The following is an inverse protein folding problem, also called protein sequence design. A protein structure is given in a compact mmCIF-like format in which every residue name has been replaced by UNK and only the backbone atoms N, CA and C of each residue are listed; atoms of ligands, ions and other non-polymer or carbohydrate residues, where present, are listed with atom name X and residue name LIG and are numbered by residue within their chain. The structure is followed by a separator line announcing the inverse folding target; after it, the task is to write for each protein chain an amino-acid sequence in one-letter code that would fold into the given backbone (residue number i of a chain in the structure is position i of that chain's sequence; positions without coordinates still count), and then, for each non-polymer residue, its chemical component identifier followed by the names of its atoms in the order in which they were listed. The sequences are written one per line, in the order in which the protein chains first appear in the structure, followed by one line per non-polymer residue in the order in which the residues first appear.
data_IF_433494662343
#
_entry.id   IF_433494662343
#
_cell.length_a   1.000
_cell.length_b   1.000
_cell.length_c   1.000
_cell.angle_alpha   90.00
_cell.angle_beta   90.00
_cell.angle_gamma   90.00
#
_symmetry.space_group_name_H-M   'P 1'
#
loop_
_entity.id
_entity.type
_entity.pdbx_description
1 polymer ?
#
# COMPACT_ATOMS: atom_id res chain seq x y z
N UNK A 1 -9.84 7.43 -4.94
CA UNK A 1 -10.91 6.82 -5.20
C UNK A 1 -12.02 7.33 -4.50
N UNK A 2 -13.38 7.87 -4.74
CA UNK A 2 -14.42 8.18 -3.70
C UNK A 2 -15.42 6.84 -4.11
N UNK A 3 -15.37 6.29 -2.61
CA UNK A 3 -16.61 5.07 -2.62
C UNK A 3 -17.88 6.06 -1.94
N UNK A 4 -18.92 5.38 -2.40
CA UNK A 4 -20.19 5.82 -2.13
C UNK A 4 -21.15 4.55 -2.02
N UNK A 5 -22.11 4.14 -0.54
CA UNK A 5 -22.44 3.50 0.06
C UNK A 5 -24.03 3.70 -0.52
N UNK A 6 -24.05 2.72 -1.42
CA UNK A 6 -25.83 3.22 -1.19
C UNK A 6 -26.77 2.21 -0.09
N UNK A 7 -28.27 2.83 0.08
CA UNK A 7 -28.99 1.93 0.99
C UNK A 7 -29.29 0.37 0.08
N UNK A 8 -29.63 0.91 -0.92
CA UNK A 8 -30.41 -0.18 -1.63
C UNK A 8 -29.68 -0.58 -3.27
N UNK A 9 -29.66 -1.94 -3.54
CA UNK A 9 -29.05 -2.03 -4.72
C UNK A 9 -29.76 -1.27 -6.17
N UNK A 10 -28.93 -0.67 -6.54
CA UNK A 10 -29.63 0.28 -8.05
C UNK A 10 -30.15 -0.79 -8.76
N UNK A 11 -31.05 -0.21 -9.40
CA UNK A 11 -31.42 -0.98 -11.37
C UNK A 11 -30.47 -1.31 -12.18
N UNK A 12 -30.45 -1.84 -13.01
CA UNK A 12 -29.83 -1.48 -14.40
C UNK A 12 -29.71 -0.77 -14.86
N UNK A 13 -31.21 0.20 -14.84
CA UNK A 13 -31.15 1.66 -15.49
C UNK A 13 -30.68 2.74 -14.29
N UNK A 14 -30.52 2.55 -13.53
CA UNK A 14 -30.39 3.60 -12.52
C UNK A 14 -28.42 3.42 -12.35
N UNK A 15 -28.42 2.19 -12.98
CA UNK A 15 -26.49 2.28 -12.85
C UNK A 15 -25.91 2.84 -14.07
N UNK A 16 -26.87 2.75 -15.26
CA UNK A 16 -26.38 3.33 -16.23
C UNK A 16 -26.67 4.63 -16.69
N UNK A 17 -27.64 5.37 -15.62
CA UNK A 17 -28.27 6.99 -15.40
C UNK A 17 -26.92 7.32 -14.51
N UNK A 18 -26.52 6.53 -13.89
CA UNK A 18 -25.57 7.00 -12.71
C UNK A 18 -24.13 7.05 -13.75
N UNK A 19 -23.74 6.38 -14.17
CA UNK A 19 -22.06 5.77 -15.20
C UNK A 19 -22.54 7.02 -15.99
N UNK A 20 -23.18 7.28 -17.08
CA UNK A 20 -23.06 8.37 -17.85
C UNK A 20 -23.27 9.74 -17.14
N UNK A 21 -24.15 9.93 -16.14
CA UNK A 21 -23.37 11.15 -15.37
C UNK A 21 -22.20 11.48 -14.95
N UNK A 22 -21.61 10.26 -14.51
CA UNK A 22 -20.47 10.07 -13.75
C UNK A 22 -19.17 10.18 -14.95
N UNK A 23 -18.90 9.71 -16.11
CA UNK A 23 -18.43 10.10 -17.37
C UNK A 23 -18.38 11.56 -17.68
N UNK A 24 -19.49 12.29 -17.64
CA UNK A 24 -19.53 14.00 -17.73
C UNK A 24 -18.71 14.56 -17.00
N UNK A 25 -18.68 14.07 -15.63
CA UNK A 25 -17.69 14.50 -14.37
C UNK A 25 -16.32 14.09 -14.62
N UNK A 26 -16.14 13.42 -15.65
CA UNK A 26 -14.70 12.88 -15.78
C UNK A 26 -14.28 11.81 -14.83
N UNK A 27 -15.45 10.61 -13.99
CA UNK A 27 -15.64 9.72 -13.53
C UNK A 27 -15.62 8.83 -14.42
N UNK A 28 -15.38 7.63 -13.79
CA UNK A 28 -15.74 6.44 -14.10
C UNK A 28 -16.25 5.18 -13.17
N UNK A 29 -17.97 4.54 -13.60
CA UNK A 29 -17.65 3.54 -12.26
C UNK A 29 -17.22 2.55 -12.43
N UNK A 30 -16.62 1.74 -11.34
CA UNK A 30 -15.80 0.30 -11.46
C UNK A 30 -16.52 -0.47 -11.01
N UNK A 31 -16.66 -1.28 -12.01
CA UNK A 31 -17.33 -2.73 -11.79
C UNK A 31 -16.90 -3.47 -10.49
N UNK A 32 -17.88 -4.29 -9.91
CA UNK A 32 -17.95 -5.02 -9.11
C UNK A 32 -16.76 -6.12 -8.31
N UNK A 33 -16.45 -6.61 -9.38
CA UNK A 33 -15.80 -7.61 -9.71
C UNK A 33 -14.19 -7.08 -9.73
N UNK A 34 -13.92 -5.80 -10.66
CA UNK A 34 -12.86 -5.63 -10.90
C UNK A 34 -12.27 -4.71 -9.33
N UNK A 35 -13.42 -4.27 -8.52
CA UNK A 35 -12.88 -3.78 -6.98
C UNK A 35 -12.51 -4.23 -6.10
N UNK A 36 -13.16 -6.41 -6.35
CA UNK A 36 -12.76 -7.07 -5.61
C UNK A 36 -11.51 -7.50 -5.99
N UNK A 37 -10.80 -7.52 -7.08
CA UNK A 37 -9.75 -7.84 -7.46
C UNK A 37 -8.65 -6.78 -6.65
N UNK A 38 -8.85 -5.68 -6.83
CA UNK A 38 -8.32 -4.47 -6.51
C UNK A 38 -7.81 -4.66 -4.67
N UNK A 39 -8.81 -5.07 -4.16
CA UNK A 39 -9.37 -5.03 -2.70
C UNK A 39 -8.34 -6.71 -2.72
N UNK A 40 -8.39 -7.60 -2.98
CA UNK A 40 -7.14 -8.60 -2.86
C UNK A 40 -5.97 -8.73 -2.99
N UNK A 41 -5.52 -7.69 -4.12
CA UNK A 41 -4.11 -7.28 -4.56
C UNK A 41 -3.68 -6.83 -2.94
N UNK A 42 -4.04 -5.48 -2.60
CA UNK A 42 -4.58 -4.71 -1.53
C UNK A 42 -3.93 -5.30 -0.71
N UNK A 43 -4.77 -6.53 -0.22
CA UNK A 43 -4.69 -7.16 0.66
C UNK A 43 -3.50 -8.34 1.59
N UNK A 44 -3.54 -8.80 -0.25
CA UNK A 44 -2.39 -9.67 -0.09
C UNK A 44 -1.14 -9.07 0.43
N UNK A 45 -0.59 -7.74 -0.39
CA UNK A 45 0.45 -6.97 -0.29
C UNK A 45 0.59 -6.32 1.55
N UNK A 46 -0.87 -5.97 1.81
CA UNK A 46 -0.35 -6.13 3.40
C UNK A 46 -0.38 -6.92 4.28
N UNK A 47 -1.07 -8.37 4.03
CA UNK A 47 -0.15 -9.34 4.47
C UNK A 47 1.29 -10.15 4.37
N UNK A 48 1.44 -9.57 3.19
CA UNK A 48 3.24 -10.24 2.91
C UNK A 48 3.58 -8.41 4.26
N UNK A 49 3.24 -7.16 3.85
CA UNK A 49 4.56 -6.14 4.28
C UNK A 49 4.38 -6.59 5.74
N UNK A 50 2.98 -6.75 6.81
CA UNK A 50 2.53 -6.53 8.14
C UNK A 50 2.24 -7.69 8.96
N UNK A 51 2.14 -9.20 8.19
CA UNK A 51 2.37 -10.22 8.72
C UNK A 51 2.97 -10.93 8.62
N UNK A 52 3.50 -11.20 7.74
CA UNK A 52 4.80 -11.95 7.49
C UNK A 52 6.07 -11.78 7.64
N UNK A 53 6.82 -12.66 9.26
CA UNK A 53 8.00 -12.27 9.51
C UNK A 53 8.83 -13.20 8.06
N UNK A 54 9.78 -12.06 6.84
CA UNK A 54 11.22 -12.41 6.80
C UNK A 54 10.93 -13.79 5.70
N UNK A 55 10.13 -14.65 5.73
CA UNK A 55 10.66 -16.05 5.49
C UNK A 55 10.70 -16.01 3.84
N UNK A 56 10.40 -15.55 2.49
CA UNK A 56 10.69 -15.65 1.45
C UNK A 56 10.94 -14.72 0.58
N UNK A 57 12.60 -14.84 -0.32
CA UNK A 57 12.59 -13.76 -1.21
C UNK A 57 12.04 -14.31 -2.16
N UNK A 58 10.43 -14.02 -2.47
CA UNK A 58 9.49 -14.70 -3.08
C UNK A 58 9.23 -13.59 -3.94
N UNK A 59 8.89 -13.63 -5.30
CA UNK A 59 8.41 -12.34 -6.10
C UNK A 59 7.67 -12.07 -6.10
N UNK A 60 6.81 -10.77 -5.93
CA UNK A 60 5.76 -10.15 -5.78
C UNK A 60 5.05 -10.64 -7.09
N UNK A 61 5.18 -10.68 -7.72
CA UNK A 61 4.54 -10.93 -9.43
C UNK A 61 3.83 -12.28 -9.23
N UNK A 62 4.98 -13.05 -8.89
CA UNK A 62 4.56 -14.60 -8.44
C UNK A 62 3.48 -15.18 -7.08
N UNK A 63 3.38 -14.22 -6.08
CA UNK A 63 2.70 -14.63 -4.73
C UNK A 63 1.28 -13.84 -5.30
N UNK A 64 1.17 -12.54 -6.10
CA UNK A 64 0.06 -12.18 -6.66
C UNK A 64 -0.68 -13.19 -7.74
N UNK A 65 0.03 -13.40 -8.39
CA UNK A 65 -0.31 -14.36 -9.67
C UNK A 65 -0.69 -15.58 -9.29
N UNK A 66 -0.25 -16.34 -8.33
CA UNK A 66 -0.41 -17.66 -7.73
C UNK A 66 -2.12 -17.67 -6.50
N UNK A 67 -1.77 -16.47 -5.60
CA UNK A 67 -3.00 -16.27 -5.07
C UNK A 67 -4.37 -15.55 -5.86
N UNK A 68 -4.05 -15.29 -6.88
CA UNK A 68 -5.28 -14.37 -7.40
C UNK A 68 -5.74 -15.08 -8.39
N UNK A 69 -4.96 -16.31 -8.84
CA UNK A 69 -5.22 -17.01 -10.22
C UNK A 69 -5.34 -16.16 -11.36
N UNK A 70 -4.49 -14.89 -11.68
CA UNK A 70 -4.80 -14.44 -12.35
C UNK A 70 -3.09 -13.96 -13.08
N UNK A 71 -3.33 -13.83 -14.58
CA UNK A 71 -1.97 -13.23 -15.00
C UNK A 71 -1.89 -11.95 -14.35
N UNK A 72 -0.37 -11.45 -13.99
CA UNK A 72 0.34 -10.43 -13.37
C UNK A 72 0.19 -9.65 -14.25
N UNK A 73 0.19 -9.25 -15.76
CA UNK A 73 -0.34 -8.52 -16.50
C UNK A 73 -1.33 -7.68 -16.40
N UNK A 74 -2.43 -8.78 -15.98
CA UNK A 74 -3.93 -8.42 -16.35
C UNK A 74 -4.19 -7.62 -14.84
N UNK A 75 -3.44 -7.94 -13.90
CA UNK A 75 -3.58 -7.51 -12.33
C UNK A 75 -2.67 -5.93 -12.51
N UNK A 76 -1.61 -6.29 -12.96
CA UNK A 76 -1.13 -4.80 -13.11
C UNK A 76 -1.70 -3.58 -13.69
N UNK A 77 -2.07 -4.03 -14.51
CA UNK A 77 -2.88 -3.17 -15.82
C UNK A 77 -4.26 -2.65 -14.98
N UNK A 78 -4.86 -3.25 -14.47
CA UNK A 78 -6.26 -3.22 -13.81
C UNK A 78 -5.90 -2.08 -12.87
N UNK A 79 -4.59 -2.60 -11.52
CA UNK A 79 -4.58 -1.82 -10.85
C UNK A 79 -4.20 -0.37 -11.01
N UNK A 80 -3.14 -0.33 -11.96
CA UNK A 80 -2.94 1.23 -12.24
C UNK A 80 -3.97 1.92 -13.04
N UNK A 81 -4.80 1.71 -13.73
CA UNK A 81 -5.82 1.82 -14.37
C UNK A 81 -7.14 2.07 -13.10
N UNK A 82 -6.99 1.83 -12.28
CA UNK A 82 -8.23 2.08 -11.00
C UNK A 82 -7.49 3.14 -10.25
N UNK A 83 -6.28 2.25 -9.90
CA UNK A 83 -5.57 3.18 -8.85
C UNK A 83 -4.39 4.22 -8.85
N UNK A 84 -4.44 4.31 -10.15
CA UNK A 84 -3.74 5.20 -10.80
C UNK A 84 -2.33 5.74 -10.55
N UNK A 85 -1.66 4.00 -9.79
CA UNK A 85 -0.35 4.14 -9.13
C UNK A 85 0.00 2.43 -9.51
N UNK A 86 1.22 2.28 -9.71
CA UNK A 86 1.81 0.62 -10.23
C UNK A 86 1.47 -0.09 -8.81
N UNK A 87 1.26 -1.60 -8.82
CA UNK A 87 1.48 -2.44 -7.40
C UNK A 87 2.99 -2.33 -7.08
N UNK A 88 3.74 -2.11 -7.82
CA UNK A 88 5.43 -1.86 -7.25
C UNK A 88 5.22 -0.80 -6.34
N UNK A 89 4.72 0.41 -6.64
CA UNK A 89 4.66 1.73 -5.50
C UNK A 89 4.18 1.54 -4.38
N UNK A 90 2.86 0.93 -4.99
CA UNK A 90 1.99 0.51 -3.35
C UNK A 90 2.42 -0.25 -2.83
N UNK A 91 3.27 -1.26 -3.09
CA UNK A 91 3.75 -2.22 -2.42
C UNK A 91 4.99 -1.66 -1.54
N UNK A 92 6.10 -0.58 -1.93
CA UNK A 92 6.86 0.51 -1.52
C UNK A 92 6.28 1.10 -0.68
N UNK A 93 5.17 1.54 -0.83
CA UNK A 93 4.50 2.26 -0.14
C UNK A 93 4.51 1.78 1.37
N UNK A 94 3.68 0.25 1.42
CA UNK A 94 3.23 0.34 2.65
C UNK A 94 4.57 -0.75 3.46
N UNK A 95 5.77 -1.09 2.44
CA UNK A 95 7.03 -1.54 3.24
C UNK A 95 7.54 -0.04 4.00
N UNK A 96 7.57 1.04 3.47
CA UNK A 96 7.81 2.53 4.05
C UNK A 96 6.99 2.89 5.25
N UNK A 97 5.81 2.11 5.16
CA UNK A 97 5.03 2.67 6.23
C UNK A 97 5.39 1.35 7.45
N UNK A 98 5.72 -0.03 7.02
CA UNK A 98 5.80 -0.42 8.07
C UNK A 98 7.38 -0.30 8.83
N UNK A 99 8.58 0.48 7.75
CA UNK A 99 9.59 0.44 8.42
C UNK A 99 9.39 2.02 9.57
N UNK A 100 8.57 3.01 9.30
CA UNK A 100 8.01 3.78 10.27
C UNK A 100 7.21 3.69 11.32
N UNK A 101 6.76 2.49 11.52
CA UNK A 101 6.12 2.03 12.39
C UNK A 101 6.99 1.03 13.44
N UNK A 102 8.24 0.50 12.71
CA UNK A 102 9.16 -0.09 13.69
C UNK A 102 10.25 0.83 13.91
N UNK A 103 10.16 1.69 13.68
CA UNK A 103 11.08 2.84 13.70
C UNK A 103 10.67 3.73 15.02
N UNK A 104 9.25 3.59 15.03
CA UNK A 104 8.66 4.32 16.44
C UNK A 104 8.39 3.83 17.57
N UNK A 105 8.51 1.92 17.66
CA UNK A 105 8.66 1.15 18.47
C UNK A 105 10.48 1.25 19.10
N UNK A 106 11.10 1.78 18.58
CA UNK A 106 12.67 1.43 18.69
C UNK A 106 12.86 0.05 19.31
N UNK A 107 12.45 -1.06 18.77
CA UNK A 107 12.89 -2.23 19.18
C UNK A 107 14.42 -2.77 18.63
N UNK A 108 14.60 -2.24 17.28
CA UNK A 108 14.73 -3.06 16.28
C UNK A 108 16.36 -2.06 15.47
N UNK A 109 17.39 -2.24 15.46
CA UNK A 109 18.38 -1.52 14.88
C UNK A 109 17.57 -1.00 13.18
N UNK A 110 18.06 -0.37 12.15
CA UNK A 110 18.29 0.16 11.10
C UNK A 110 18.67 -1.13 10.39
N UNK A 111 19.46 -2.04 10.78
CA UNK A 111 20.04 -3.09 10.26
C UNK A 111 19.01 -4.13 10.24
N UNK A 112 18.44 -4.66 11.30
CA UNK A 112 17.41 -5.37 12.03
C UNK A 112 16.06 -5.24 10.78
N UNK A 113 15.63 -3.89 10.82
CA UNK A 113 14.44 -3.41 10.43
C UNK A 113 14.38 -3.86 8.32
N UNK A 114 16.13 -3.67 8.04
CA UNK A 114 16.51 -3.88 6.69
C UNK A 114 16.32 -5.40 5.98
N UNK A 115 16.90 -5.57 7.14
CA UNK A 115 16.94 -7.53 7.08
C UNK A 115 15.23 -7.96 7.01
N UNK A 116 14.48 -7.67 8.00
CA UNK A 116 12.80 -8.47 8.07
C UNK A 116 12.15 -7.69 7.05
N UNK A 117 12.41 -6.68 6.48
CA UNK A 117 11.28 -6.73 5.62
C UNK A 117 12.31 -6.62 4.20
N UNK A 118 13.00 -7.52 4.01
CA UNK A 118 13.90 -7.89 2.82
C UNK A 118 14.46 -6.94 1.61
N UNK A 119 14.88 -6.07 2.63
CA UNK A 119 16.04 -5.22 1.80
C UNK A 119 17.52 -5.67 1.55
N UNK A 120 17.86 -5.28 0.75
CA UNK A 120 19.47 -5.98 -0.26
C UNK A 120 20.23 -5.32 0.64
N UNK A 121 20.17 -4.16 1.83
CA UNK A 121 21.36 -3.55 2.27
C UNK A 121 20.04 -2.13 3.27
N UNK A 122 21.09 -1.65 4.44
CA UNK A 122 20.73 -0.45 4.76
C UNK A 122 20.62 0.84 4.25
N UNK A 123 21.73 0.59 3.30
CA UNK A 123 21.75 1.81 2.43
C UNK A 123 20.37 1.98 1.30
N UNK A 124 19.96 0.75 0.85
CA UNK A 124 18.54 0.84 -0.15
C UNK A 124 17.32 1.42 0.84
N UNK A 125 17.39 0.45 2.23
CA UNK A 125 16.44 1.11 2.72
C UNK A 125 16.46 2.55 3.26
N UNK A 126 17.53 3.15 3.43
CA UNK A 126 17.44 4.72 3.78
C UNK A 126 17.08 5.42 2.53
N UNK A 127 17.92 5.05 1.35
CA UNK A 127 17.71 5.91 -0.31
C UNK A 127 15.75 5.95 -0.40
N UNK A 128 15.31 4.49 0.26
CA UNK A 128 14.37 4.53 -0.51
C UNK A 128 13.33 4.82 0.35
N UNK A 129 13.67 4.96 1.95
CA UNK A 129 12.58 5.73 2.61
C UNK A 129 12.70 7.46 2.49
N UNK A 130 13.73 7.57 2.22
CA UNK A 130 14.08 9.30 1.77
C UNK A 130 13.34 9.66 0.91
N UNK A 131 13.14 8.82 -0.38
CA UNK A 131 12.62 8.88 -1.47
C UNK A 131 11.09 9.19 -1.65
N UNK A 132 10.83 8.15 -0.87
CA UNK A 132 9.20 8.51 -0.67
C UNK A 132 8.56 9.00 0.58
N UNK A 133 9.33 9.51 1.44
CA UNK A 133 9.04 10.07 2.68
C UNK A 133 10.08 11.91 2.89
N UNK A 134 11.11 12.07 1.74
CA UNK A 134 11.66 13.13 2.25
C UNK A 134 12.62 13.46 2.91
N UNK A 135 12.34 12.49 4.27
CA UNK A 135 12.86 12.14 5.85
C UNK A 135 14.06 11.37 5.71
N UNK A 136 15.61 11.71 6.47
CA UNK A 136 15.79 10.36 6.11
C UNK A 136 15.36 9.82 7.80
N UNK A 137 15.96 8.51 8.01
CA UNK A 137 15.36 7.58 9.09
C UNK A 137 15.59 8.28 10.49
N UNK A 138 17.08 8.47 10.54
CA UNK A 138 17.15 9.53 11.71
C UNK A 138 16.56 10.73 11.69
N UNK A 139 16.41 11.34 11.31
CA UNK A 139 15.45 12.37 11.53
C UNK A 139 14.00 12.11 11.67
N UNK A 140 13.48 11.22 11.13
CA UNK A 140 12.25 10.84 11.32
C UNK A 140 11.87 10.44 12.94
N UNK A 141 12.98 9.49 13.12
CA UNK A 141 12.85 8.93 14.34
C UNK A 141 13.37 10.30 15.52
N UNK A 142 14.21 11.28 15.06
CA UNK A 142 14.32 12.38 16.24
C UNK A 142 12.71 13.22 16.25
N UNK A 143 12.13 13.25 15.58
CA UNK A 143 11.14 13.76 15.08
C UNK A 143 10.01 13.25 15.97
N UNK A 144 9.71 12.39 16.49
CA UNK A 144 8.98 11.11 16.68
C UNK A 144 9.27 11.21 18.29
N UNK A 145 10.25 11.23 18.52
CA UNK A 145 11.10 11.18 20.28
C UNK A 145 10.66 12.80 20.76
N UNK A 146 11.16 13.90 19.89
CA UNK A 146 10.47 15.29 20.32
C UNK A 146 8.76 15.17 21.08
N UNK A 147 8.24 14.83 19.86
CA UNK A 147 6.68 14.44 20.34
C UNK A 147 6.10 13.63 21.36
N UNK A 148 7.01 12.63 21.96
CA UNK A 148 7.05 12.00 22.79
C UNK A 148 7.41 12.46 24.12
N UNK A 149 8.48 13.34 23.94
CA UNK A 149 8.46 14.12 25.49
C UNK A 149 7.18 14.37 25.77
N UNK A 150 6.89 13.92 27.64
CA UNK A 150 5.96 13.93 28.57
C UNK A 150 5.67 15.21 28.85
N UNK A 151 4.45 15.71 28.95
CA UNK A 151 3.65 17.07 29.43
C UNK A 151 4.68 17.87 30.32
N UNK A 152 4.96 16.65 31.66
CA UNK A 152 5.80 16.92 32.51
C UNK A 152 7.21 18.01 32.31
N UNK A 153 7.59 18.14 31.49
CA UNK A 153 8.95 18.89 31.21
C UNK A 153 8.32 20.26 30.32
N UNK A 154 7.12 21.00 30.62
CA UNK A 154 6.55 21.72 29.90
C UNK A 154 6.55 23.40 31.74
#
# INVERSE_FOLDING_TARGET
LGEVTLDKEPTTDEKNKLDKALILLGFELIDDKKSRVIEKIKNVIIDLVHHQDNNTKTNLSDVLSSQLHHDYNYLSNLFSEVEGTTIEKYFIAQKIEKVKELLVYDELSLSEIAFRLNYSSVAYLSNQFKKVTGLTTSYFKQIREDKRKPLDKV
#
